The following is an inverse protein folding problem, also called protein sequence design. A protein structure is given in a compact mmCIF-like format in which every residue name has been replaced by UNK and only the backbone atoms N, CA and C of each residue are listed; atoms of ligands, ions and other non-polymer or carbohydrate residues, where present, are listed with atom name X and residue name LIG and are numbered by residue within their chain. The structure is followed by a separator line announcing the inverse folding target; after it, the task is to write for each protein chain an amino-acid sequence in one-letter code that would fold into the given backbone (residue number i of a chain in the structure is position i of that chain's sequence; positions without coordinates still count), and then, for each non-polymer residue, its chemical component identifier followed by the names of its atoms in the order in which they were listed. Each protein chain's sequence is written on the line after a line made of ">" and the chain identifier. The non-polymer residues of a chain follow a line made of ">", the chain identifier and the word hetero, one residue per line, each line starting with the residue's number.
data_IF_248623717549
#
_entry.id   IF_248623717549
#
_cell.length_a   1.000
_cell.length_b   1.000
_cell.length_c   1.000
_cell.angle_alpha   90.00
_cell.angle_beta   90.00
_cell.angle_gamma   90.00
#
_symmetry.space_group_name_H-M   'P 1'
#
loop_
_entity.id
_entity.type
_entity.pdbx_description
1 polymer ?
#
# COMPACT_ATOMS: atom_id res chain seq x y z
N UNK A 1 -18.36 -18.40 -2.79
CA UNK A 1 -17.19 -18.82 -3.39
C UNK A 1 -17.45 -19.01 -4.11
N UNK A 2 -16.31 -18.83 -5.50
CA UNK A 2 -16.03 -19.66 -6.47
C UNK A 2 -14.86 -19.57 -6.77
N UNK A 3 -14.77 -20.89 -6.86
CA UNK A 3 -13.56 -21.40 -7.08
C UNK A 3 -13.00 -21.67 -8.42
N UNK A 4 -11.81 -20.95 -9.23
CA UNK A 4 -11.33 -21.04 -9.94
C UNK A 4 -11.60 -21.71 -11.38
N UNK A 5 -11.86 -20.74 -12.37
CA UNK A 5 -10.75 -20.79 -13.22
C UNK A 5 -10.88 -19.27 -13.83
N UNK A 6 -9.38 -18.73 -14.13
CA UNK A 6 -9.22 -17.72 -14.57
C UNK A 6 -9.31 -18.34 -16.40
N UNK A 7 -10.21 -17.41 -17.22
CA UNK A 7 -9.58 -17.66 -18.41
C UNK A 7 -8.95 -16.93 -19.49
N UNK A 8 -7.56 -16.69 -18.70
CA UNK A 8 -6.57 -16.02 -18.76
C UNK A 8 -6.78 -15.05 -18.97
N UNK A 9 -8.02 -13.86 -18.91
CA UNK A 9 -8.49 -12.56 -19.64
C UNK A 9 -7.90 -11.95 -18.06
N UNK A 10 -8.14 -12.68 -17.26
CA UNK A 10 -7.99 -11.72 -15.59
C UNK A 10 -6.45 -11.52 -15.45
N UNK A 11 -5.87 -12.94 -15.73
CA UNK A 11 -4.03 -12.33 -16.16
C UNK A 11 -3.64 -11.76 -17.04
N UNK A 12 -4.23 -11.10 -18.30
CA UNK A 12 -4.04 -10.60 -19.44
C UNK A 12 -3.90 -9.16 -18.73
N UNK A 13 -5.26 -8.94 -17.80
CA UNK A 13 -5.44 -7.86 -17.62
C UNK A 13 -4.27 -7.05 -16.13
N UNK A 14 -4.37 -8.11 -15.76
CA UNK A 14 -3.14 -7.62 -14.50
C UNK A 14 -2.00 -7.34 -15.04
N UNK A 15 -1.26 -7.31 -16.05
CA UNK A 15 -0.39 -7.18 -16.54
C UNK A 15 -0.49 -5.95 -17.16
N UNK A 16 -1.40 -5.38 -17.03
CA UNK A 16 -1.94 -3.95 -17.70
C UNK A 16 -1.51 -2.94 -16.90
N UNK A 17 -1.79 -3.14 -15.21
CA UNK A 17 -1.06 -2.60 -14.26
C UNK A 17 0.30 -2.41 -13.98
N UNK A 18 0.35 -1.02 -14.41
CA UNK A 18 1.72 -0.38 -15.07
C UNK A 18 2.38 -0.12 -13.30
N UNK A 19 1.50 0.05 -12.57
CA UNK A 19 1.86 0.40 -10.97
C UNK A 19 2.77 -1.20 -10.18
N UNK A 20 1.68 -1.81 -10.37
CA UNK A 20 1.69 -3.38 -9.30
C UNK A 20 2.59 -4.08 -10.34
N UNK A 21 2.03 -4.71 -11.13
CA UNK A 21 2.66 -5.94 -12.32
C UNK A 21 4.31 -6.13 -12.23
N UNK A 22 4.87 -4.90 -12.28
CA UNK A 22 6.52 -4.41 -11.93
C UNK A 22 7.19 -4.91 -10.52
N UNK A 23 6.23 -4.88 -9.57
CA UNK A 23 6.32 -5.33 -7.94
C UNK A 23 6.41 -6.38 -7.95
N UNK A 24 5.32 -7.13 -8.12
CA UNK A 24 4.87 -8.86 -8.72
C UNK A 24 6.01 -9.27 -9.27
N UNK A 25 6.75 -9.07 -10.31
CA UNK A 25 7.71 -9.30 -11.08
C UNK A 25 9.09 -9.25 -10.28
N UNK A 26 9.30 -8.59 -9.61
CA UNK A 26 10.45 -8.39 -8.85
C UNK A 26 10.45 -9.22 -6.88
N UNK A 27 9.04 -9.17 -6.70
CA UNK A 27 8.96 -10.46 -5.47
C UNK A 27 9.64 -12.00 -6.31
N UNK A 28 8.90 -12.17 -6.94
CA UNK A 28 8.90 -13.14 -7.38
C UNK A 28 10.20 -13.62 -8.05
N UNK A 29 11.12 -12.95 -8.83
CA UNK A 29 12.21 -13.28 -9.10
C UNK A 29 13.22 -13.46 -8.23
N UNK A 30 13.27 -12.20 -7.21
CA UNK A 30 13.68 -12.45 -5.65
C UNK A 30 14.00 -13.25 -4.78
N UNK A 31 12.44 -14.27 -4.90
CA UNK A 31 12.06 -15.07 -3.87
C UNK A 31 12.38 -16.84 -4.38
N UNK A 32 12.73 -16.67 -6.34
CA UNK A 32 12.82 -17.96 -6.54
C UNK A 32 11.24 -18.47 -7.51
N UNK A 33 10.40 -17.72 -7.39
CA UNK A 33 8.90 -18.03 -7.80
C UNK A 33 8.93 -17.36 -9.20
N UNK A 34 8.63 -18.59 -10.42
CA UNK A 34 8.44 -18.45 -11.61
C UNK A 34 7.08 -17.10 -12.06
N UNK A 35 6.00 -17.66 -10.77
CA UNK A 35 4.54 -16.66 -11.36
C UNK A 35 4.44 -15.37 -10.27
N UNK A 36 4.32 -14.18 -11.08
CA UNK A 36 3.88 -12.96 -10.78
C UNK A 36 2.76 -13.06 -9.67
N UNK A 37 1.77 -14.28 -10.44
CA UNK A 37 0.41 -14.27 -9.45
C UNK A 37 0.88 -15.13 -8.79
N UNK A 38 1.54 -15.67 -8.02
CA UNK A 38 1.60 -16.43 -6.93
C UNK A 38 1.22 -16.13 -5.56
N UNK A 39 0.16 -16.79 -4.89
CA UNK A 39 -0.25 -15.84 -4.07
C UNK A 39 0.79 -15.50 -2.77
N UNK A 40 2.17 -16.03 -2.95
CA UNK A 40 3.00 -15.46 -1.85
C UNK A 40 3.24 -14.14 -2.43
N UNK A 41 3.55 -13.77 -3.59
CA UNK A 41 4.27 -12.67 -4.26
C UNK A 41 3.17 -11.60 -4.20
N UNK A 42 1.48 -12.20 -4.54
CA UNK A 42 0.91 -11.03 -4.27
C UNK A 42 0.49 -10.57 -2.32
N UNK A 43 0.45 -11.39 -1.85
CA UNK A 43 0.53 -11.29 -0.56
C UNK A 43 1.75 -9.98 0.26
N UNK A 44 2.98 -10.57 -0.51
CA UNK A 44 3.86 -9.33 -0.52
C UNK A 44 4.22 -8.57 -0.62
N UNK A 45 3.54 -7.93 -1.47
CA UNK A 45 3.18 -6.79 -2.74
C UNK A 45 1.93 -6.21 -1.78
N UNK A 46 0.47 -6.87 -1.51
CA UNK A 46 -0.59 -6.28 -0.72
C UNK A 46 -0.71 -6.19 0.78
N UNK A 47 0.21 -6.96 1.32
CA UNK A 47 -0.15 -7.22 2.63
C UNK A 47 1.10 -7.18 3.67
N UNK A 48 2.23 -7.50 2.55
CA UNK A 48 3.68 -7.43 3.32
C UNK A 48 3.51 -9.11 3.59
N UNK A 49 4.87 -9.36 3.68
CA UNK A 49 5.83 -10.46 4.60
C UNK A 49 7.12 -10.28 4.20
N UNK A 50 8.09 -11.30 5.14
CA UNK A 50 9.22 -11.08 4.95
C UNK A 50 10.34 -11.47 3.79
N UNK A 51 9.25 -11.88 2.87
CA UNK A 51 9.91 -12.25 1.40
C UNK A 51 10.29 -10.82 0.81
N UNK A 52 9.77 -9.61 1.46
CA UNK A 52 9.96 -8.19 0.73
C UNK A 52 11.90 -7.56 0.85
N UNK A 53 12.09 -8.97 2.69
CA UNK A 53 13.51 -8.44 2.96
C UNK A 53 14.49 -9.06 1.64
N UNK A 54 13.76 -10.21 1.11
CA UNK A 54 14.79 -11.06 -0.42
C UNK A 54 14.80 -9.75 -1.17
N UNK A 55 13.95 -8.90 -1.65
CA UNK A 55 14.44 -8.16 -2.62
C UNK A 55 15.40 -7.38 -2.74
N UNK A 56 16.11 -7.42 -2.84
CA UNK A 56 18.05 -6.63 -3.31
C UNK A 56 17.36 -4.94 -2.93
N UNK A 57 17.82 -4.13 -2.91
CA UNK A 57 17.87 -2.65 -3.10
C UNK A 57 18.02 -2.04 -4.36
N UNK A 58 19.16 -2.80 -5.36
CA UNK A 58 19.53 -2.33 -6.31
C UNK A 58 18.48 -2.89 -6.92
N UNK A 59 17.67 -3.68 -6.92
CA UNK A 59 16.82 -4.83 -8.14
C UNK A 59 15.67 -4.07 -8.11
N UNK A 60 15.20 -3.14 -7.02
CA UNK A 60 14.07 -2.53 -6.95
C UNK A 60 14.60 -1.01 -7.51
N UNK A 61 16.13 -0.60 -7.39
CA UNK A 61 16.21 1.07 -7.72
C UNK A 61 16.22 0.67 -9.27
N UNK A 62 17.45 -0.46 -9.88
CA UNK A 62 17.16 -0.47 -11.26
C UNK A 62 15.63 -0.71 -12.10
N UNK A 63 14.56 -1.36 -11.26
CA UNK A 63 13.27 -1.53 -11.77
C UNK A 63 12.49 -0.24 -11.79
N UNK A 64 12.83 0.64 -10.66
CA UNK A 64 12.42 2.08 -10.99
C UNK A 64 12.87 3.12 -11.79
N UNK A 65 14.38 2.59 -12.29
CA UNK A 65 14.74 3.45 -12.93
C UNK A 65 14.66 3.46 -14.38
N UNK A 66 14.08 1.90 -14.71
CA UNK A 66 13.80 1.58 -16.01
C UNK A 66 12.31 2.18 -16.06
N UNK A 67 11.33 2.39 -15.13
CA UNK A 67 10.06 2.41 -15.42
C UNK A 67 9.45 4.48 -15.02
N UNK A 68 10.87 4.89 -14.74
CA UNK A 68 10.65 6.30 -14.75
C UNK A 68 11.49 7.17 -14.70
N UNK A 69 12.60 6.48 -15.99
CA UNK A 69 13.88 7.25 -17.09
C UNK A 69 12.84 8.33 -17.67
N UNK A 70 11.22 8.12 -17.83
CA UNK A 70 11.14 9.22 -19.12
C UNK A 70 10.00 10.13 -17.91
N UNK A 71 9.98 10.07 -16.62
CA UNK A 71 9.23 11.02 -15.70
C UNK A 71 10.18 11.61 -15.45
N UNK A 72 11.41 12.37 -16.03
CA UNK A 72 12.52 13.20 -15.67
C UNK A 72 12.14 14.32 -14.82
N UNK A 73 12.53 14.31 -13.86
CA UNK A 73 12.43 15.80 -12.17
C UNK A 73 13.07 15.13 -11.08
N UNK A 74 12.94 15.95 -9.86
CA UNK A 74 13.47 15.84 -8.85
C UNK A 74 12.93 15.18 -7.99
N UNK A 75 11.52 14.20 -8.30
CA UNK A 75 10.85 13.15 -8.06
C UNK A 75 12.00 12.04 -8.32
N UNK A 76 12.59 11.76 -9.02
CA UNK A 76 13.75 10.94 -9.20
C UNK A 76 14.45 10.55 -8.31
N UNK A 77 15.12 11.72 -7.47
CA UNK A 77 16.55 11.57 -6.67
C UNK A 77 15.52 11.26 -5.49
N UNK A 78 14.30 11.68 -5.10
CA UNK A 78 13.46 11.16 -4.00
C UNK A 78 13.29 9.54 -3.84
N UNK A 79 12.71 9.22 -5.36
CA UNK A 79 12.28 7.56 -5.32
C UNK A 79 13.51 6.87 -5.25
N UNK A 80 15.16 7.27 -5.41
CA UNK A 80 16.43 6.66 -5.38
C UNK A 80 16.75 6.90 -4.21
N UNK A 81 16.93 8.08 -3.12
CA UNK A 81 16.43 7.93 -1.73
C UNK A 81 15.67 7.40 -0.80
N UNK A 82 14.10 6.87 -1.11
CA UNK A 82 13.27 6.58 -1.00
C UNK A 82 13.94 4.30 -0.63
N UNK A 83 14.19 4.11 -1.74
CA UNK A 83 14.68 2.72 -2.00
C UNK A 83 16.26 2.71 -1.12
N UNK A 84 16.82 3.96 -1.03
CA UNK A 84 18.13 3.57 -0.08
C UNK A 84 17.14 3.56 1.34
N UNK A 85 16.58 4.34 1.60
CA UNK A 85 16.01 4.58 3.05
C UNK A 85 15.06 3.32 3.34
N UNK A 86 15.31 2.23 2.54
CA UNK A 86 14.38 1.04 2.71
C UNK A 86 13.42 0.97 2.60
N UNK A 87 12.61 1.30 1.17
CA UNK A 87 11.85 1.55 0.06
C UNK A 87 11.58 -0.22 0.00
N UNK A 88 10.41 -1.03 -0.21
CA UNK A 88 10.40 -2.06 -0.93
C UNK A 88 9.39 -2.62 -1.80
N UNK A 89 9.06 -3.56 -2.37
CA UNK A 89 8.43 -3.32 -3.52
C UNK A 89 6.98 -4.01 -2.82
N UNK A 90 6.40 -3.04 -1.74
CA UNK A 90 5.12 -3.06 -0.97
C UNK A 90 4.08 -2.08 -1.83
N UNK A 91 2.87 -2.50 -1.27
CA UNK A 91 1.55 -1.15 -1.72
C UNK A 91 1.79 0.09 -1.82
N UNK A 92 1.68 -0.16 -0.31
CA UNK A 92 2.67 1.51 0.35
C UNK A 92 3.11 2.48 0.32
N UNK A 93 4.74 1.64 -0.68
CA UNK A 93 6.05 2.32 -1.10
C UNK A 93 5.38 3.01 -2.06
N UNK A 94 4.42 2.79 -3.17
CA UNK A 94 3.81 2.72 -4.33
C UNK A 94 3.00 4.13 -3.89
N UNK A 95 2.24 3.85 -3.08
CA UNK A 95 1.24 5.26 -2.49
C UNK A 95 1.87 6.43 -1.82
N UNK A 96 2.72 6.07 -1.19
CA UNK A 96 3.52 7.41 0.00
C UNK A 96 4.60 7.89 -0.96
N UNK A 97 5.64 6.67 -1.20
CA UNK A 97 6.80 7.76 -2.22
C UNK A 97 6.99 7.76 -3.36
N UNK A 98 6.18 7.54 -4.64
CA UNK A 98 6.23 7.34 -5.93
C UNK A 98 4.42 8.33 -6.21
N UNK A 99 3.46 7.72 -5.73
CA UNK A 99 2.54 8.70 -6.29
C UNK A 99 2.82 10.43 -5.62
N UNK A 100 2.13 11.34 -6.80
CA UNK A 100 2.11 12.18 -6.09
C UNK A 100 1.17 13.14 -5.23
N UNK A 101 0.79 12.43 -4.28
CA UNK A 101 -0.06 12.72 -3.52
C UNK A 101 0.00 13.49 -2.65
N UNK A 102 1.25 12.60 -1.92
CA UNK A 102 2.13 13.21 -0.79
C UNK A 102 2.37 14.36 -0.71
N UNK A 103 3.30 14.57 -1.85
CA UNK A 103 3.80 16.23 -2.24
C UNK A 103 2.68 17.41 -2.39
N UNK A 104 1.01 16.68 -2.51
CA UNK A 104 0.15 18.12 -2.43
C UNK A 104 -0.65 18.00 -0.85
N UNK A 105 0.36 17.45 0.19
CA UNK A 105 0.03 17.70 1.81
C UNK A 105 0.08 19.39 1.99
N UNK A 106 0.99 20.04 1.65
CA UNK A 106 1.49 21.12 1.77
C UNK A 106 0.23 21.85 0.96
N UNK A 107 -0.36 22.32 -0.31
CA UNK A 107 -1.07 22.99 -0.66
C UNK A 107 -2.20 22.80 0.27
N UNK A 108 -2.66 23.78 0.89
CA UNK A 108 -4.14 23.88 1.94
C UNK A 108 -5.30 23.86 1.20
N UNK A 109 -5.38 24.23 -0.44
CA UNK A 109 -6.42 24.04 -1.31
C UNK A 109 -6.83 22.22 -1.53
N UNK A 110 -5.69 21.79 -1.28
CA UNK A 110 -5.80 20.14 -1.95
C UNK A 110 -5.36 18.65 -0.94
N UNK A 111 -4.82 19.33 0.26
CA UNK A 111 -4.31 18.70 1.21
C UNK A 111 -5.20 17.54 1.83
N UNK A 112 -6.78 18.26 1.90
CA UNK A 112 -7.81 17.34 2.18
C UNK A 112 -7.97 15.80 1.44
N UNK A 113 -7.78 16.60 0.00
CA UNK A 113 -8.41 15.59 -1.33
C UNK A 113 -7.30 15.26 -1.09
N UNK A 114 -6.05 15.35 -1.09
CA UNK A 114 -4.92 14.30 -0.95
C UNK A 114 -4.78 13.33 -0.01
N UNK A 115 -4.79 13.32 1.53
CA UNK A 115 -4.87 12.86 2.35
C UNK A 115 -6.27 11.58 2.43
N UNK A 116 -7.69 11.93 1.61
CA UNK A 116 -8.30 11.23 1.30
C UNK A 116 -7.92 10.03 0.31
N UNK A 117 -6.81 10.41 -0.71
CA UNK A 117 -6.48 9.35 -1.41
C UNK A 117 -5.67 8.75 -1.11
N UNK A 118 -4.63 9.03 -0.18
CA UNK A 118 -3.64 8.61 0.20
C UNK A 118 -4.12 7.13 1.24
N UNK A 119 -5.34 7.77 2.19
CA UNK A 119 -5.64 6.52 3.02
C UNK A 119 -6.49 5.65 2.28
N UNK A 120 -7.25 6.27 0.98
CA UNK A 120 -7.80 4.88 0.61
C UNK A 120 -7.45 4.01 -0.57
N UNK A 121 -6.46 4.91 -0.83
CA UNK A 121 -5.16 3.76 -1.83
C UNK A 121 -3.98 3.19 -0.87
N UNK A 122 -4.11 3.63 -0.03
CA UNK A 122 -3.38 2.47 1.38
C UNK A 122 -4.11 1.36 0.89
N UNK A 123 -3.10 0.05 1.20
CA UNK A 123 -4.02 -1.10 2.29
C UNK A 123 -4.82 -0.72 3.30
N UNK A 124 -5.28 -0.19 3.66
CA UNK A 124 -5.96 -0.35 5.42
C UNK A 124 -5.88 -1.88 6.25
N UNK A 125 -6.81 -1.51 7.37
CA UNK A 125 -7.20 -2.48 7.27
C UNK A 125 -8.23 -2.59 8.86
N UNK A 126 -8.88 -3.12 8.98
CA UNK A 126 -10.28 -3.03 10.44
C UNK A 126 -10.49 -4.40 10.75
N UNK A 127 -10.85 -4.35 12.52
CA UNK A 127 -11.92 -4.95 12.80
C UNK A 127 -13.13 -4.94 12.26
N UNK A 128 -13.65 -5.96 12.27
CA UNK A 128 -15.32 -6.19 12.16
C UNK A 128 -16.06 -5.55 13.18
N UNK A 129 -17.30 -4.59 13.59
CA UNK A 129 -17.68 -4.55 14.53
C UNK A 129 -19.34 -4.96 14.14
N UNK A 130 -20.01 -5.00 13.01
CA UNK A 130 -20.78 -5.71 12.79
C UNK A 130 -21.03 -5.83 11.26
N UNK A 131 -22.24 -6.39 11.17
CA UNK A 131 -21.96 -6.83 9.53
C UNK A 131 -23.67 -6.69 9.37
N UNK A 132 -24.02 -6.15 8.30
CA UNK A 132 -25.98 -5.28 7.62
C UNK A 132 -25.72 -5.32 6.09
N UNK A 133 -26.13 -6.74 5.89
CA UNK A 133 -26.16 -7.38 4.66
C UNK A 133 -25.11 -7.10 3.77
N UNK A 134 -25.24 -5.94 2.69
CA UNK A 134 -23.86 -6.03 1.82
C UNK A 134 -23.26 -5.09 2.83
N UNK A 135 -23.08 -4.54 3.59
CA UNK A 135 -22.16 -3.40 4.65
C UNK A 135 -21.68 -4.12 5.47
N UNK A 136 -20.66 -3.70 6.25
CA UNK A 136 -19.97 -3.60 7.21
C UNK A 136 -19.36 -2.74 7.25
N UNK A 137 -19.24 -2.76 8.93
CA UNK A 137 -18.70 -1.47 10.13
C UNK A 137 -17.69 -2.50 10.49
N UNK A 138 -16.51 -1.63 10.45
CA UNK A 138 -15.31 -1.96 10.66
C UNK A 138 -14.69 -0.69 11.29
N UNK A 139 -14.05 -1.19 12.58
CA UNK A 139 -12.94 -0.26 13.35
C UNK A 139 -11.51 0.07 12.70
N UNK A 140 -11.20 0.94 11.67
CA UNK A 140 -10.17 1.21 11.49
C UNK A 140 -9.69 2.53 12.07
N UNK A 141 -7.95 2.77 11.45
CA UNK A 141 -7.75 3.95 11.33
C UNK A 141 -7.45 4.83 10.65
N UNK A 142 -7.65 5.79 10.23
CA UNK A 142 -7.24 6.71 9.20
C UNK A 142 -5.87 7.46 8.80
N UNK A 143 -5.71 7.84 8.42
CA UNK A 143 -4.57 8.74 7.70
C UNK A 143 -5.08 10.16 8.41
N UNK A 144 -4.26 11.06 9.53
CA UNK A 144 -4.19 12.45 9.71
C UNK A 144 -2.92 13.03 9.68
N UNK A 145 -2.87 14.30 8.98
CA UNK A 145 -1.81 15.16 8.58
C UNK A 145 -2.22 16.27 9.21
N UNK A 146 -0.48 16.68 10.56
CA UNK A 146 -0.78 17.80 11.32
C UNK A 146 -0.45 19.29 10.53
N UNK A 147 0.34 18.95 9.20
CA UNK A 147 1.20 20.07 8.79
C UNK A 147 2.69 19.63 8.31
N UNK A 148 2.99 18.36 9.27
CA UNK A 148 4.58 18.32 9.36
C UNK A 148 4.50 16.73 8.85
N UNK A 149 3.93 16.48 9.62
CA UNK A 149 3.73 14.59 9.87
C UNK A 149 2.85 13.59 9.06
N UNK A 150 2.76 12.83 8.79
CA UNK A 150 1.53 12.20 7.96
C UNK A 150 1.53 10.59 9.09
N UNK A 151 0.73 9.97 9.72
CA UNK A 151 0.79 9.20 10.43
C UNK A 151 -0.87 8.58 10.87
N UNK A 152 -1.24 7.68 11.25
CA UNK A 152 -2.31 7.05 11.69
C UNK A 152 -3.33 8.22 13.07
N UNK A 153 -4.51 8.65 12.79
CA UNK A 153 -5.55 8.91 13.40
C UNK A 153 -6.02 7.97 14.37
N UNK A 154 -6.81 8.52 15.29
CA UNK A 154 -7.55 7.79 16.13
C UNK A 154 -8.51 6.75 15.68
N UNK A 155 -8.98 5.65 16.45
CA UNK A 155 -9.74 4.53 15.59
C UNK A 155 -10.90 5.18 15.50
N UNK A 156 -11.38 5.10 14.28
CA UNK A 156 -12.71 5.41 13.54
C UNK A 156 -13.51 4.37 13.30
N UNK A 157 -14.58 4.10 13.35
CA UNK A 157 -15.72 3.11 12.66
C UNK A 157 -15.92 3.29 11.33
N UNK A 158 -16.01 3.23 10.20
CA UNK A 158 -15.85 3.27 8.80
C UNK A 158 -16.75 2.37 8.35
N UNK A 159 -17.70 2.73 7.07
CA UNK A 159 -18.54 1.56 6.29
C UNK A 159 -17.77 0.95 5.61
N UNK A 160 -17.71 -0.11 4.93
CA UNK A 160 -16.97 -0.55 3.64
C UNK A 160 -18.17 -1.78 2.95
N UNK A 161 -18.32 -2.19 1.60
CA UNK A 161 -18.69 -2.95 1.31
C UNK A 161 -18.27 -4.56 0.67
N UNK A 162 -18.96 -5.51 1.37
CA UNK A 162 -18.72 -6.71 1.10
C UNK A 162 -19.10 -7.24 -0.71
N UNK A 163 -20.11 -7.19 -0.50
CA UNK A 163 -20.45 -7.29 -2.36
C UNK A 163 -21.43 -6.63 -2.94
N UNK A 164 -21.62 -6.55 -3.68
CA UNK A 164 -22.12 -6.43 -4.85
C UNK A 164 -23.75 -7.31 -5.21
N UNK A 165 -24.34 -6.85 -5.44
CA UNK A 165 -26.18 -8.05 -5.74
C UNK A 165 -25.84 -9.33 -5.08
N UNK A 166 -25.23 -9.59 -4.38
CA UNK A 166 -24.89 -10.62 -3.22
C UNK A 166 -23.99 -11.45 -3.60
N UNK A 167 -23.27 -11.05 -4.81
CA UNK A 167 -22.01 -11.12 -5.45
C UNK A 167 -20.34 -11.00 -4.24
N UNK A 168 -20.02 -11.54 -3.27
CA UNK A 168 -18.71 -11.10 -2.85
C UNK A 168 -17.50 -11.49 -3.47
N UNK A 169 -16.82 -10.45 -3.11
CA UNK A 169 -15.14 -10.95 -3.70
C UNK A 169 -14.35 -11.92 -2.58
N UNK A 170 -15.04 -11.77 -1.34
CA UNK A 170 -14.68 -12.42 0.30
C UNK A 170 -15.48 -13.28 0.62
N UNK A 171 -14.68 -14.70 1.36
CA UNK A 171 -15.68 -15.31 2.12
C UNK A 171 -16.05 -14.66 3.23
N UNK A 172 -17.67 -15.21 3.39
CA UNK A 172 -18.29 -14.66 4.63
C UNK A 172 -17.54 -14.36 5.79
N UNK A 173 -17.84 -12.77 5.98
CA UNK A 173 -17.06 -12.10 6.80
C UNK A 173 -17.86 -12.04 8.08
N UNK A 174 -17.34 -12.28 9.48
CA UNK A 174 -17.86 -11.86 10.72
C UNK A 174 -17.54 -11.33 11.83
N UNK A 175 -18.30 -11.05 13.10
CA UNK A 175 -18.09 -9.73 14.18
C UNK A 175 -16.50 -10.29 14.71
N UNK A 176 -15.47 -9.57 14.54
CA UNK A 176 -14.48 -9.76 15.14
C UNK A 176 -13.54 -10.41 14.60
N UNK A 177 -13.48 -10.30 12.71
CA UNK A 177 -12.44 -10.77 11.77
C UNK A 177 -11.43 -9.22 11.58
N UNK A 178 -10.19 -9.59 11.00
CA UNK A 178 -9.45 -8.52 10.48
C UNK A 178 -9.68 -8.62 9.03
N UNK A 179 -10.20 -7.66 8.33
CA UNK A 179 -10.14 -7.35 6.95
C UNK A 179 -9.03 -6.68 6.51
N UNK A 180 -9.00 -6.15 5.51
CA UNK A 180 -8.11 -5.94 4.34
C UNK A 180 -9.03 -4.93 3.46
N UNK A 181 -8.85 -3.39 3.69
CA UNK A 181 -9.98 -2.61 2.91
C UNK A 181 -8.99 -1.66 1.61
N UNK A 182 -9.27 -1.65 0.99
CA UNK A 182 -8.98 -0.99 -0.42
C UNK A 182 -10.38 0.00 -1.04
N UNK A 183 -10.17 1.45 -0.77
CA UNK A 183 -11.20 2.24 -1.36
C UNK A 183 -12.07 1.71 -0.27
N UNK A 184 -13.25 1.73 -0.52
CA UNK A 184 -14.75 1.29 0.11
C UNK A 184 -14.61 -0.61 -0.03
N UNK A 185 -13.92 -0.94 -0.48
CA UNK A 185 -14.10 -2.28 -0.55
C UNK A 185 -13.33 -3.41 1.00
N UNK A 186 -14.05 -4.38 0.75
CA UNK A 186 -13.33 -5.47 1.92
C UNK A 186 -12.56 -5.89 0.65
N UNK A 187 -11.11 -6.31 0.62
CA UNK A 187 -10.67 -7.35 -0.10
C UNK A 187 -10.00 -8.61 0.65
N UNK A 188 -9.84 -8.92 1.33
CA UNK A 188 -9.39 -10.21 2.10
C UNK A 188 -9.73 -10.58 3.66
N UNK A 189 -9.72 -11.13 4.07
CA UNK A 189 -9.95 -11.91 5.54
C UNK A 189 -7.99 -11.94 6.23
N UNK A 190 -7.80 -11.10 7.22
CA UNK A 190 -6.27 -11.38 7.68
C UNK A 190 -6.26 -12.28 8.87
N UNK A 191 -5.21 -12.83 8.74
CA UNK A 191 -4.74 -13.16 10.12
C UNK A 191 -4.19 -12.32 10.89
N UNK A 192 -4.14 -12.31 12.32
CA UNK A 192 -3.66 -11.30 12.93
C UNK A 192 -1.40 -10.84 12.51
N UNK A 193 -1.22 -11.65 12.06
CA UNK A 193 0.52 -11.86 11.65
C UNK A 193 0.14 -10.60 10.63
N UNK A 194 -0.80 -11.38 9.84
CA UNK A 194 -1.04 -10.59 8.36
C UNK A 194 -1.14 -8.79 8.59
N UNK A 195 -2.04 -8.75 9.53
CA UNK A 195 -1.84 -7.14 10.27
C UNK A 195 -0.85 -6.71 10.90
N UNK A 196 -0.17 -7.61 11.65
CA UNK A 196 0.87 -7.32 11.94
C UNK A 196 2.08 -6.67 11.16
N UNK A 197 1.99 -7.40 9.39
CA UNK A 197 2.77 -7.02 8.64
C UNK A 197 2.39 -5.82 8.05
N UNK A 198 0.96 -6.06 7.48
CA UNK A 198 0.37 -4.73 6.90
C UNK A 198 0.89 -3.37 8.09
N UNK A 199 0.84 -3.68 8.99
CA UNK A 199 1.13 -2.16 10.03
C UNK A 199 2.56 -1.86 10.11
N UNK A 200 3.23 -2.91 10.09
CA UNK A 200 4.76 -2.92 9.53
C UNK A 200 5.53 -2.09 8.62
N UNK A 201 4.93 -2.63 7.36
CA UNK A 201 5.14 -2.10 6.38
C UNK A 201 4.54 -1.04 5.86
N UNK A 202 3.65 -0.56 6.54
CA UNK A 202 3.29 0.57 6.60
C UNK A 202 4.18 1.43 7.18
N UNK A 203 4.17 1.61 8.68
CA UNK A 203 5.08 2.68 9.04
C UNK A 203 5.98 2.87 8.20
N UNK A 204 6.98 1.56 8.12
CA UNK A 204 8.09 1.67 7.45
C UNK A 204 8.15 2.85 6.07
N UNK A 205 7.07 2.61 5.22
CA UNK A 205 6.91 3.65 4.38
C UNK A 205 6.57 5.23 4.87
N UNK A 206 5.85 5.21 5.63
CA UNK A 206 5.46 6.37 6.06
C UNK A 206 6.79 7.28 7.22
N UNK A 207 7.24 5.94 7.56
CA UNK A 207 9.14 7.20 8.36
C UNK A 207 9.51 7.32 7.05
N UNK A 208 9.35 6.99 5.88
CA UNK A 208 10.54 6.78 4.59
C UNK A 208 10.25 8.22 4.31
N UNK A 209 8.91 8.64 3.73
CA UNK A 209 8.28 9.99 3.30
C UNK A 209 8.13 10.87 4.45
N UNK A 210 8.21 11.03 5.32
CA UNK A 210 8.29 11.55 6.59
C UNK A 210 9.62 12.45 6.62
N UNK A 211 10.36 11.58 6.35
CA UNK A 211 11.88 11.69 6.93
C UNK A 211 12.24 12.54 5.64
N UNK A 212 12.11 12.56 4.28
CA UNK A 212 12.37 13.25 3.15
C UNK A 212 11.52 14.50 3.05
N UNK A 213 10.73 14.44 3.80
CA UNK A 213 10.00 15.71 4.32
C UNK A 213 10.07 16.53 5.25
N UNK A 214 11.13 16.29 6.35
CA UNK A 214 11.73 17.15 7.30
C UNK A 214 12.82 18.20 6.58
N UNK A 215 12.21 19.14 6.99
CA UNK A 215 13.46 20.18 6.23
C UNK A 215 14.72 20.11 6.50
N UNK A 216 15.37 20.31 5.79
CA UNK A 216 16.68 19.73 5.42
C UNK A 216 17.36 20.90 7.02
N UNK A 217 18.12 19.73 8.19
CA UNK A 217 18.29 20.16 9.04
C UNK A 217 19.31 21.68 9.20
N UNK A 218 19.15 22.59 9.53
CA UNK A 218 19.87 23.76 9.83
C UNK A 218 21.08 22.98 10.11
N UNK A 219 22.50 22.53 9.08
CA UNK A 219 23.45 22.47 9.63
C UNK A 219 23.92 23.65 10.86
N UNK A 220 23.59 23.66 12.17
CA UNK A 220 24.46 24.57 12.95
C UNK A 220 25.99 24.07 12.91
N UNK A 221 26.49 25.36 11.70
CA UNK A 221 27.77 24.87 11.80
C UNK A 221 28.63 25.57 13.20
N UNK A 222 28.69 24.51 14.00
CA UNK A 222 29.92 24.97 15.15
C UNK A 222 30.89 24.71 14.59
N UNK A 223 31.64 25.45 14.21
CA UNK A 223 33.01 25.35 14.28
C UNK A 223 33.39 26.64 13.24
#
# INVERSE_FOLDING_TARGET
>A
GVAGIDDGGLRAMSQQFAGAWPYLQLIAGATGLSDPLDRRVVEAYWVGSPRLDQVGTRAVGNSMDERFRYMTGPRFASLTEGVLAGGVPHHSFAVFCIYPYTGLLTDRRKAQQALTVLDRCRIRWGKVVAVQGDQVLVESRPLSWDGHRLDFGPAQTETVVQSVDGVSMVTQVEVGDWVSLHWEWICDRLTERQVGYLRAFTRRHLDIVNATRAPAGSIDLLG
#
